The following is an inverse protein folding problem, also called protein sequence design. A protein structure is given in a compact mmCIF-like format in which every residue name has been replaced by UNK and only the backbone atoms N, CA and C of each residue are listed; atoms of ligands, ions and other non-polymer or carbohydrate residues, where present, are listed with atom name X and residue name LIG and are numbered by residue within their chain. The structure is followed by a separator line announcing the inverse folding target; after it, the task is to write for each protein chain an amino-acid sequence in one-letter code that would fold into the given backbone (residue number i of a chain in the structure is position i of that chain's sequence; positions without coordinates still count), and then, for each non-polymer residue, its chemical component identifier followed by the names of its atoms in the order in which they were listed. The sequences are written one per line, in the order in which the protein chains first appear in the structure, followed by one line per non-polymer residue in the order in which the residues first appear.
data_IF_735010547414
#
_entry.id   IF_735010547414
#
_cell.length_a   1.000
_cell.length_b   1.000
_cell.length_c   1.000
_cell.angle_alpha   90.00
_cell.angle_beta   90.00
_cell.angle_gamma   90.00
#
_symmetry.space_group_name_H-M   'P 1'
#
loop_
_entity.id
_entity.type
_entity.pdbx_description
1 polymer ?
#
# COMPACT_ATOMS: atom_id res chain seq x y z
N UNK A 1 -7.38 14.35 -13.94
CA UNK A 1 -6.56 14.69 -14.80
C UNK A 1 -5.25 13.84 -15.63
N UNK A 2 -5.30 14.13 -17.03
CA UNK A 2 -4.30 12.68 -17.14
C UNK A 2 -2.88 14.22 -17.88
N UNK A 3 -1.58 13.43 -18.36
CA UNK A 3 -0.58 13.60 -18.36
C UNK A 3 -0.73 14.83 -19.45
N UNK A 4 -1.33 15.25 -20.46
CA UNK A 4 -1.50 16.66 -21.26
C UNK A 4 -1.84 17.52 -20.70
N UNK A 5 -2.91 17.63 -19.72
CA UNK A 5 -3.87 17.96 -19.21
C UNK A 5 -3.08 19.35 -18.13
N UNK A 6 -2.02 18.27 -17.43
CA UNK A 6 -0.86 18.78 -15.99
C UNK A 6 -0.13 19.47 -17.12
N UNK A 7 0.45 18.81 -18.26
CA UNK A 7 1.48 19.64 -18.91
C UNK A 7 0.80 21.05 -19.41
N UNK A 8 -0.93 21.28 -19.96
CA UNK A 8 -1.34 22.06 -20.57
C UNK A 8 -1.56 23.22 -19.38
N UNK A 9 -1.69 23.10 -18.13
CA UNK A 9 -1.70 23.58 -16.91
C UNK A 9 -0.36 24.23 -16.15
N UNK A 10 0.38 23.61 -16.75
CA UNK A 10 1.52 24.06 -16.11
C UNK A 10 2.54 25.39 -16.97
N UNK A 11 2.50 24.56 -18.48
CA UNK A 11 2.26 26.31 -19.60
C UNK A 11 1.80 26.77 -19.68
N UNK A 12 0.68 27.14 -19.22
CA UNK A 12 -0.29 28.36 -18.78
C UNK A 12 0.13 29.11 -18.27
N UNK A 13 0.54 28.53 -16.46
CA UNK A 13 0.91 29.54 -15.30
C UNK A 13 2.31 29.88 -15.97
N UNK A 14 3.27 29.50 -16.61
CA UNK A 14 4.64 29.72 -16.97
C UNK A 14 4.83 30.42 -17.70
N UNK A 15 3.56 30.64 -18.62
CA UNK A 15 3.68 31.61 -20.27
C UNK A 15 4.52 31.18 -21.09
N UNK A 16 4.61 29.95 -21.40
CA UNK A 16 5.52 29.34 -22.06
C UNK A 16 5.36 28.06 -23.19
N UNK A 17 5.61 28.30 -24.10
CA UNK A 17 5.19 27.06 -25.21
C UNK A 17 6.12 25.72 -25.21
N UNK A 18 6.01 25.01 -25.96
CA UNK A 18 6.26 23.56 -26.35
C UNK A 18 7.39 23.85 -27.39
N UNK A 19 7.88 24.76 -27.33
CA UNK A 19 9.31 25.51 -28.19
C UNK A 19 10.05 25.51 -27.27
N UNK A 20 9.69 26.45 -25.96
CA UNK A 20 9.90 26.88 -25.28
C UNK A 20 10.57 25.57 -23.92
N UNK A 21 9.38 24.97 -23.64
CA UNK A 21 9.61 23.91 -22.60
C UNK A 21 8.96 22.62 -23.45
N UNK A 22 10.18 21.75 -23.33
CA UNK A 22 9.57 20.27 -24.13
C UNK A 22 8.77 19.69 -23.29
N UNK A 23 7.45 19.24 -23.74
CA UNK A 23 6.75 17.82 -23.22
C UNK A 23 7.50 16.87 -22.38
N UNK A 24 8.66 16.30 -23.40
CA UNK A 24 9.58 15.01 -22.14
C UNK A 24 10.06 15.59 -20.82
N UNK A 25 10.46 17.04 -20.78
CA UNK A 25 11.09 17.52 -19.89
C UNK A 25 9.79 18.08 -18.52
N UNK A 26 8.40 18.37 -19.05
CA UNK A 26 7.43 18.58 -18.19
C UNK A 26 6.80 17.46 -17.68
N UNK A 27 6.73 16.22 -18.60
CA UNK A 27 6.74 15.02 -18.08
C UNK A 27 7.65 14.36 -16.90
N UNK A 28 8.73 14.50 -17.08
CA UNK A 28 9.46 13.98 -15.98
C UNK A 28 9.79 14.80 -14.75
N UNK A 29 9.03 15.80 -15.14
CA UNK A 29 9.01 16.91 -13.44
C UNK A 29 7.70 16.52 -12.61
N UNK A 30 6.73 15.88 -13.97
CA UNK A 30 5.44 15.41 -13.54
C UNK A 30 5.78 14.48 -12.74
N UNK A 31 6.52 13.08 -13.52
CA UNK A 31 6.66 11.95 -12.56
C UNK A 31 7.10 11.91 -11.47
N UNK A 32 8.24 12.44 -11.20
CA UNK A 32 9.33 13.39 -10.05
C UNK A 32 8.52 13.75 -9.11
N UNK A 33 7.48 14.34 -9.34
CA UNK A 33 6.53 15.08 -8.44
C UNK A 33 5.20 13.62 -7.45
N UNK A 34 5.17 12.96 -8.93
CA UNK A 34 4.07 12.12 -8.16
C UNK A 34 5.37 11.09 -7.30
N UNK A 35 6.36 10.36 -7.83
CA UNK A 35 7.42 9.83 -6.86
C UNK A 35 7.75 10.46 -5.70
N UNK A 36 7.62 11.41 -5.55
CA UNK A 36 7.89 12.37 -3.93
C UNK A 36 6.36 12.11 -3.48
N UNK A 37 5.17 12.20 -3.86
CA UNK A 37 4.00 11.84 -3.17
C UNK A 37 4.03 10.63 -2.60
N UNK A 38 4.33 9.22 -3.34
CA UNK A 38 4.56 7.96 -2.78
C UNK A 38 5.44 7.65 -1.99
N UNK A 39 6.65 8.43 -2.40
CA UNK A 39 7.34 8.27 -1.34
C UNK A 39 7.21 8.87 0.34
N UNK A 40 6.77 9.93 0.41
CA UNK A 40 5.78 10.35 1.57
C UNK A 40 5.50 9.42 2.35
N UNK A 41 4.39 8.46 1.75
CA UNK A 41 3.45 7.23 2.50
C UNK A 41 3.38 6.20 1.68
N UNK A 42 3.75 5.35 2.04
CA UNK A 42 3.67 4.07 1.16
C UNK A 42 1.76 3.54 1.02
N UNK A 43 1.11 3.82 2.15
CA UNK A 43 0.01 3.36 2.45
C UNK A 43 -1.61 4.19 1.79
N UNK A 44 -0.94 5.11 0.75
CA UNK A 44 -1.96 5.67 0.15
C UNK A 44 -3.35 4.44 -0.39
N UNK A 45 -4.66 5.02 0.14
CA UNK A 45 -5.68 4.14 -0.33
C UNK A 45 -5.79 4.00 -1.72
N UNK A 46 -5.26 4.55 -2.65
CA UNK A 46 -5.62 5.02 -4.29
C UNK A 46 -4.74 3.40 -4.69
N UNK A 47 -3.46 2.95 -3.52
CA UNK A 47 -2.64 2.10 -4.25
C UNK A 47 -3.31 0.21 -3.32
N UNK A 48 -4.15 0.78 -2.60
CA UNK A 48 -4.98 -0.83 -1.96
C UNK A 48 -5.46 -1.58 -2.93
N UNK A 49 -4.76 -2.70 -2.39
CA UNK A 49 -5.40 -3.79 -3.96
C UNK A 49 -5.20 -5.11 -2.55
N UNK A 50 -6.74 -6.00 -3.75
CA UNK A 50 -6.28 -7.78 -3.17
C UNK A 50 -6.20 -8.37 -4.44
N UNK A 51 -5.64 -9.00 -3.91
CA UNK A 51 -5.18 -10.70 -5.11
C UNK A 51 -5.75 -11.99 -4.37
N UNK A 52 -5.61 -12.57 -5.11
CA UNK A 52 -6.30 -14.07 -4.96
C UNK A 52 -4.74 -14.77 -5.23
N UNK A 53 -4.35 -15.87 -4.38
CA UNK A 53 -3.42 -16.61 -4.25
C UNK A 53 -3.92 -18.71 -4.18
N UNK A 54 -3.45 -19.07 -5.18
CA UNK A 54 -3.76 -21.20 -4.64
C UNK A 54 -2.71 -21.38 -4.81
N UNK A 55 -2.55 -21.93 -3.36
CA UNK A 55 -1.23 -22.83 -2.49
C UNK A 55 -1.32 -23.72 -3.72
N UNK A 56 -0.30 -24.62 -3.67
CA UNK A 56 0.06 -26.13 -4.21
C UNK A 56 0.85 -26.77 -2.88
N UNK A 57 0.53 -27.79 -2.54
CA UNK A 57 0.52 -28.86 -1.68
C UNK A 57 2.19 -29.04 -1.72
N UNK A 58 2.91 -28.73 -0.92
CA UNK A 58 4.20 -29.33 0.18
C UNK A 58 4.82 -27.92 -0.51
N UNK A 59 4.95 -26.82 -1.24
CA UNK A 59 5.44 -25.33 -1.43
C UNK A 59 4.49 -24.21 -0.75
N UNK A 60 6.38 -24.10 -0.04
CA UNK A 60 6.18 -22.78 1.10
C UNK A 60 6.55 -21.60 0.60
N UNK A 61 7.36 -21.71 -0.07
CA UNK A 61 7.47 -20.04 -0.87
C UNK A 61 6.73 -19.86 -2.54
N UNK A 62 6.24 -18.58 -2.46
CA UNK A 62 5.24 -18.33 -4.01
C UNK A 62 6.06 -16.55 -4.18
N UNK A 63 6.75 -16.40 -5.27
CA UNK A 63 7.40 -15.76 -5.66
C UNK A 63 6.55 -14.64 -5.85
N UNK A 64 6.84 -13.34 -5.35
CA UNK A 64 6.03 -11.87 -5.20
C UNK A 64 5.67 -11.61 -6.74
N UNK A 65 6.38 -11.37 -7.81
CA UNK A 65 5.68 -11.80 -9.18
C UNK A 65 4.63 -12.16 -9.54
N UNK A 66 4.66 -13.30 -9.34
CA UNK A 66 3.56 -14.61 -9.54
C UNK A 66 2.32 -14.47 -9.22
N UNK A 67 2.04 -13.13 -8.14
CA UNK A 67 1.19 -13.01 -7.52
C UNK A 67 0.20 -11.71 -8.34
N UNK A 68 -0.86 -12.13 -8.50
CA UNK A 68 -1.47 -11.26 -9.67
C UNK A 68 -0.82 -11.16 -10.78
N UNK A 69 -0.51 -10.08 -10.95
CA UNK A 69 0.43 -9.22 -12.02
C UNK A 69 1.56 -8.70 -12.15
N UNK A 70 1.71 -9.22 -10.77
CA UNK A 70 3.53 -8.92 -9.71
C UNK A 70 3.48 -7.35 -9.82
N UNK A 71 2.15 -6.91 -8.87
CA UNK A 71 2.46 -5.57 -8.90
C UNK A 71 2.31 -5.80 -7.32
N UNK A 72 2.39 -6.51 -6.63
CA UNK A 72 2.46 -6.62 -5.62
C UNK A 72 3.60 -5.70 -5.18
N UNK A 73 3.35 -4.46 -4.10
CA UNK A 73 4.25 -3.69 -3.03
C UNK A 73 4.48 -4.52 -1.67
N UNK A 74 3.30 -4.54 -1.14
CA UNK A 74 3.29 -5.24 0.39
C UNK A 74 1.87 -5.61 0.29
N UNK A 75 2.04 -6.71 1.48
CA UNK A 75 1.15 -7.50 1.52
C UNK A 75 0.58 -7.33 3.22
N UNK A 76 -0.36 -7.10 3.33
CA UNK A 76 -0.85 -6.40 5.04
C UNK A 76 -1.57 -7.47 5.42
N UNK A 77 -2.13 -8.34 4.72
CA UNK A 77 -3.15 -9.01 5.71
C UNK A 77 -3.26 -10.32 4.17
N UNK A 78 -3.64 -11.93 4.99
CA UNK A 78 -3.87 -12.54 4.39
C UNK A 78 -4.93 -13.68 4.89
N UNK A 79 -5.71 -14.06 4.48
CA UNK A 79 -7.25 -14.46 4.80
C UNK A 79 -7.19 -15.79 4.05
N UNK A 80 -6.99 -17.44 4.21
CA UNK A 80 -7.11 -18.27 3.85
C UNK A 80 -9.35 -18.35 3.81
N UNK A 81 -9.57 -18.68 2.52
CA UNK A 81 -10.69 -18.96 2.29
C UNK A 81 -11.39 -20.31 2.31
N UNK A 82 -10.75 -20.99 1.85
CA UNK A 82 -10.96 -22.32 2.10
C UNK A 82 -11.26 -23.21 3.24
N UNK A 83 -10.58 -23.12 4.34
CA UNK A 83 -10.46 -23.52 5.74
C UNK A 83 -11.45 -22.46 6.73
N UNK A 84 -12.79 -21.21 6.22
CA UNK A 84 -13.43 -20.95 7.37
C UNK A 84 -13.48 -19.54 7.39
N UNK A 85 -12.33 -19.17 6.46
CA UNK A 85 -12.05 -17.62 6.94
C UNK A 85 -11.00 -17.09 7.61
N UNK A 86 -10.11 -17.54 8.25
CA UNK A 86 -9.09 -17.86 8.90
C UNK A 86 -7.82 -16.56 8.77
N UNK A 87 -7.81 -15.83 9.55
CA UNK A 87 -6.24 -14.65 9.25
C UNK A 87 -5.13 -15.53 9.46
N UNK A 88 -4.52 -15.53 8.43
CA UNK A 88 -2.89 -15.95 8.64
C UNK A 88 -2.18 -14.60 9.44
N UNK A 89 -1.42 -15.00 10.58
CA UNK A 89 -0.45 -13.68 11.51
C UNK A 89 0.93 -13.81 10.78
N UNK A 90 1.03 -12.58 10.67
CA UNK A 90 2.50 -11.84 9.85
C UNK A 90 3.60 -12.33 11.24
N UNK A 91 4.95 -13.44 10.88
CA UNK A 91 6.11 -13.61 11.45
C UNK A 91 6.98 -13.21 11.14
N UNK A 92 8.30 -12.98 11.93
CA UNK A 92 9.19 -12.55 11.20
C UNK A 92 10.07 -13.93 10.72
N UNK A 93 10.57 -14.15 9.59
CA UNK A 93 11.20 -15.16 8.56
C UNK A 93 11.86 -16.11 9.47
N UNK A 94 12.81 -15.36 10.21
CA UNK A 94 13.36 -16.28 10.82
C UNK A 94 12.58 -17.25 12.00
N UNK A 95 11.36 -16.84 12.52
CA UNK A 95 10.59 -17.53 13.47
C UNK A 95 10.37 -18.79 12.69
N UNK A 96 9.80 -17.77 11.59
CA UNK A 96 9.06 -19.55 10.49
C UNK A 96 10.03 -20.19 10.12
N UNK A 97 11.37 -20.01 10.02
CA UNK A 97 12.46 -21.29 9.68
C UNK A 97 12.63 -21.98 11.14
N UNK A 98 12.93 -21.31 12.64
CA UNK A 98 13.16 -21.77 13.44
C UNK A 98 12.01 -22.89 14.06
N UNK A 99 10.61 -22.55 13.72
CA UNK A 99 9.64 -23.66 13.87
C UNK A 99 9.09 -24.42 12.74
N UNK A 100 8.97 -24.06 11.96
CA UNK A 100 8.81 -25.06 10.55
C UNK A 100 9.97 -25.64 9.80
N UNK A 101 11.41 -25.66 9.57
CA UNK A 101 12.22 -25.96 8.97
C UNK A 101 12.96 -27.22 9.83
N UNK A 102 13.72 -28.19 8.80
CA UNK A 102 14.24 -29.71 9.60
C UNK A 102 13.04 -30.72 9.78
N UNK A 103 13.01 -30.74 11.18
CA UNK A 103 12.51 -32.08 11.49
C UNK A 103 10.59 -31.61 12.05
N UNK A 104 10.90 -30.94 12.07
CA UNK A 104 9.17 -29.76 11.73
C UNK A 104 8.48 -29.50 10.64
N UNK A 105 9.10 -30.28 9.38
CA UNK A 105 8.79 -29.16 8.23
C UNK A 105 7.84 -30.51 7.76
N UNK A 106 6.47 -29.94 8.77
CA UNK A 106 5.12 -30.98 8.44
C UNK A 106 4.45 -29.85 7.36
N UNK A 107 3.49 -30.68 6.74
CA UNK A 107 2.56 -29.79 5.56
C UNK A 107 0.99 -29.57 6.75
N UNK A 108 0.66 -28.84 6.17
CA UNK A 108 -0.71 -28.35 7.14
C UNK A 108 -1.65 -27.45 6.30
N UNK A 109 -2.43 -26.77 6.93
CA UNK A 109 -3.10 -25.58 6.72
C UNK A 109 -2.47 -24.68 7.22
N UNK A 110 -2.07 -23.33 6.33
CA UNK A 110 -0.81 -22.44 6.96
C UNK A 110 -1.74 -21.34 7.56
N UNK A 111 -0.55 -20.87 8.31
CA UNK A 111 -1.33 -20.17 10.11
C UNK A 111 -0.71 -18.79 10.02
N UNK A 112 1.13 -19.37 9.48
CA UNK A 112 1.22 -18.25 9.57
C UNK A 112 2.05 -17.32 8.15
N UNK A 113 2.64 -16.36 8.02
CA UNK A 113 3.48 -15.76 6.68
C UNK A 113 4.58 -14.75 7.16
N UNK A 114 5.14 -14.81 6.60
CA UNK A 114 6.75 -14.24 5.69
C UNK A 114 6.78 -13.59 4.89
N UNK A 115 7.54 -12.52 4.69
CA UNK A 115 7.54 -12.26 3.49
C UNK A 115 9.24 -11.41 3.33
N UNK A 116 10.58 -12.53 2.58
CA UNK A 116 11.66 -12.28 2.19
C UNK A 116 11.74 -12.84 1.09
N UNK A 117 13.34 -12.20 0.76
CA UNK A 117 13.46 -11.80 -0.28
C UNK A 117 12.43 -11.70 -1.80
N UNK A 118 12.00 -11.09 -1.25
CA UNK A 118 10.43 -10.46 -2.66
C UNK A 118 9.87 -11.96 -3.19
N UNK A 119 9.90 -13.17 -1.86
CA UNK A 119 9.03 -14.21 -1.83
C UNK A 119 7.97 -14.07 -0.81
N UNK A 120 6.57 -14.78 -0.89
CA UNK A 120 5.83 -15.03 0.31
C UNK A 120 5.99 -16.60 0.45
N UNK A 121 6.46 -16.45 2.06
CA UNK A 121 6.57 -17.55 2.79
C UNK A 121 5.04 -18.25 3.31
N UNK A 122 4.42 -19.64 3.19
CA UNK A 122 3.37 -19.88 4.25
C UNK A 122 4.21 -20.56 5.56
N UNK A 123 3.91 -20.83 6.81
CA UNK A 123 4.09 -21.49 7.68
C UNK A 123 2.45 -22.23 8.72
N UNK A 124 2.68 -23.71 8.23
CA UNK A 124 3.10 -24.54 8.15
C UNK A 124 3.25 -24.33 6.35
N UNK A 125 3.47 -25.43 5.19
CA UNK A 125 3.82 -25.14 4.29
C UNK A 125 2.45 -25.47 3.71
N UNK A 126 1.53 -25.09 2.76
CA UNK A 126 0.11 -26.01 2.70
C UNK A 126 0.42 -27.83 2.56
N UNK A 127 -0.62 -28.27 2.87
CA UNK A 127 -0.81 -29.62 2.25
C UNK A 127 -1.69 -29.74 1.44
N UNK A 128 -2.53 -28.81 0.78
CA UNK A 128 -3.84 -29.02 0.24
C UNK A 128 -3.49 -27.39 -0.84
N UNK A 129 -4.23 -27.63 -2.13
CA UNK A 129 -4.18 -26.20 -2.57
C UNK A 129 -5.90 -25.38 -1.95
N UNK A 130 -5.48 -24.58 -1.56
CA UNK A 130 -6.75 -23.50 -0.78
C UNK A 130 -6.20 -22.73 -1.55
N UNK A 131 -7.62 -21.51 -1.27
CA UNK A 131 -7.38 -20.19 -1.90
C UNK A 131 -7.15 -19.17 -0.70
N UNK A 132 -6.13 -18.28 -1.03
CA UNK A 132 -5.96 -17.05 -0.48
C UNK A 132 -5.92 -16.15 -0.63
N UNK A 133 -6.74 -14.99 -0.06
CA UNK A 133 -6.88 -13.62 0.22
C UNK A 133 -5.80 -12.58 0.42
N UNK A 134 -4.93 -12.13 -0.90
CA UNK A 134 -3.86 -11.14 0.07
C UNK A 134 -4.66 -9.39 -0.29
N UNK A 135 -4.40 -9.25 0.79
CA UNK A 135 -4.22 -7.75 1.19
C UNK A 135 -3.38 -6.82 1.13
N UNK A 136 -3.56 -5.76 0.31
CA UNK A 136 -2.10 -4.92 0.88
C UNK A 136 -2.25 -3.77 -0.33
N UNK A 137 -0.93 -3.07 -0.23
CA UNK A 137 -0.80 -1.67 -1.55
C UNK A 137 0.09 -2.44 -2.68
N UNK A 138 -0.37 -2.64 -4.25
CA UNK A 138 0.47 -2.14 -5.42
C UNK A 138 0.85 -1.56 -5.62
N UNK A 139 1.99 -1.67 -6.08
CA UNK A 139 3.36 -0.85 -7.24
C UNK A 139 2.60 0.31 -7.97
N UNK A 140 1.95 1.35 -8.21
CA UNK A 140 2.17 2.84 -8.80
C UNK A 140 1.58 1.84 -10.65
N UNK A 141 0.75 2.08 -11.06
CA UNK A 141 0.89 1.96 -12.80
C UNK A 141 1.94 2.86 -13.28
N UNK A 142 1.91 2.49 -14.67
CA UNK A 142 3.03 3.46 -15.35
C UNK A 142 2.24 4.43 -16.41
N UNK A 143 1.37 4.84 -15.49
CA UNK A 143 0.44 6.04 -15.99
C UNK A 143 0.99 6.98 -16.74
N UNK A 144 2.26 7.61 -16.69
CA UNK A 144 3.19 7.88 -17.42
C UNK A 144 3.49 8.04 -19.03
N UNK A 145 3.53 6.56 -19.60
CA UNK A 145 3.44 6.21 -20.52
C UNK A 145 2.89 6.67 -21.82
N UNK A 146 1.87 7.08 -21.40
CA UNK A 146 0.75 7.37 -22.63
C UNK A 146 -0.05 8.56 -22.28
N UNK A 147 -0.08 9.77 -22.96
CA UNK A 147 -0.61 11.15 -22.44
C UNK A 147 -2.02 11.17 -22.09
N UNK A 148 -2.82 10.33 -22.54
CA UNK A 148 -4.51 10.24 -22.80
C UNK A 148 -4.69 9.23 -21.58
N UNK A 149 -3.65 8.56 -20.76
CA UNK A 149 -3.86 8.34 -19.30
C UNK A 149 -3.91 8.76 -18.33
N UNK A 150 -5.04 8.86 -17.53
CA UNK A 150 -5.11 9.22 -16.19
C UNK A 150 -4.14 9.23 -15.13
N UNK A 151 -3.50 10.03 -14.25
CA UNK A 151 -2.79 9.37 -13.24
C UNK A 151 -2.99 8.41 -12.54
N UNK A 152 -2.09 7.96 -11.84
CA UNK A 152 -2.94 6.75 -11.21
C UNK A 152 -2.71 7.43 -9.42
N UNK A 153 -3.11 8.51 -8.65
CA UNK A 153 -3.55 9.06 -7.91
C UNK A 153 -5.14 9.14 -7.72
N UNK A 154 -4.98 9.58 -6.22
CA UNK A 154 -6.58 10.60 -5.86
C UNK A 154 -6.74 12.00 -6.78
N UNK A 155 -7.51 12.49 -6.98
CA UNK A 155 -7.87 13.82 -7.98
C UNK A 155 -7.35 15.14 -7.11
N UNK A 156 -7.33 14.85 -5.70
CA UNK A 156 -6.90 16.23 -4.79
C UNK A 156 -5.35 16.41 -4.92
N UNK A 157 -4.78 14.95 -5.53
CA UNK A 157 -2.84 15.37 -5.46
C UNK A 157 -2.79 15.70 -7.14
N UNK A 158 -3.68 15.59 -8.03
CA UNK A 158 -3.34 16.08 -9.33
C UNK A 158 -3.10 17.49 -8.88
N UNK A 159 -3.23 18.26 -8.51
CA UNK A 159 -3.28 19.52 -8.44
C UNK A 159 -2.03 20.49 -7.99
N UNK A 160 -1.40 19.32 -7.28
CA UNK A 160 -0.17 19.22 -6.46
C UNK A 160 1.22 18.90 -7.29
N UNK A 161 0.71 17.63 -8.25
CA UNK A 161 1.53 17.84 -9.37
C UNK A 161 1.96 18.72 -10.22
N UNK A 162 1.24 19.93 -10.90
CA UNK A 162 1.09 20.97 -11.48
C UNK A 162 1.98 22.23 -10.59
N UNK A 163 1.46 21.97 -9.39
CA UNK A 163 2.48 22.65 -8.37
C UNK A 163 4.10 22.38 -8.37
N UNK A 164 4.46 20.90 -7.96
CA UNK A 164 5.42 20.55 -8.51
C UNK A 164 6.60 20.54 -9.77
N UNK A 165 5.75 20.20 -10.46
CA UNK A 165 6.22 20.73 -11.74
C UNK A 165 6.22 22.39 -12.59
N UNK A 166 5.77 22.97 -12.08
CA UNK A 166 5.91 24.26 -12.00
C UNK A 166 7.01 25.52 -11.31
N UNK A 167 7.50 24.62 -9.82
CA UNK A 167 8.54 25.14 -8.76
C UNK A 167 9.64 24.44 -9.84
N UNK A 168 9.93 23.05 -10.35
CA UNK A 168 11.19 22.90 -11.07
C UNK A 168 11.40 23.61 -12.56
N UNK A 169 10.12 23.99 -13.17
CA UNK A 169 9.88 25.19 -14.55
C UNK A 169 11.12 26.23 -13.92
N UNK A 170 10.42 27.03 -13.06
CA UNK A 170 10.96 27.93 -12.60
C UNK A 170 12.37 27.79 -11.74
N UNK A 171 12.48 26.71 -11.08
CA UNK A 171 13.95 26.46 -10.67
C UNK A 171 15.29 26.75 -11.88
N UNK A 172 14.63 26.16 -12.69
CA UNK A 172 15.33 25.94 -14.27
C UNK A 172 16.03 27.76 -14.62
N UNK A 173 14.71 28.42 -14.18
CA UNK A 173 14.92 29.90 -14.83
C UNK A 173 15.66 30.77 -13.91
N UNK A 174 16.37 30.42 -12.87
CA UNK A 174 16.54 30.49 -11.97
C UNK A 174 15.78 32.11 -10.80
N UNK A 175 14.23 31.63 -10.87
CA UNK A 175 13.63 32.35 -10.51
C UNK A 175 13.58 31.77 -9.03
N UNK A 176 13.91 31.43 -7.38
CA UNK A 176 14.12 31.00 -6.81
C UNK A 176 12.98 31.37 -5.56
N UNK A 177 12.54 32.09 -5.60
CA UNK A 177 11.51 32.97 -4.56
C UNK A 177 10.08 32.22 -5.55
N UNK A 178 9.73 32.55 -6.51
CA UNK A 178 8.80 31.84 -7.26
C UNK A 178 8.66 30.17 -7.07
N UNK A 179 9.64 29.96 -7.35
CA UNK A 179 9.75 28.14 -7.63
C UNK A 179 9.62 27.78 -5.78
N UNK A 180 10.16 28.44 -4.99
CA UNK A 180 9.90 28.13 -3.16
C UNK A 180 8.70 28.43 -2.78
N UNK A 181 7.72 28.99 -3.50
CA UNK A 181 6.21 29.72 -3.65
C UNK A 181 5.38 28.19 -3.78
N UNK A 182 5.60 27.93 -4.98
CA UNK A 182 5.08 26.59 -5.64
C UNK A 182 5.44 25.32 -5.07
N UNK A 183 7.21 25.37 -4.46
CA UNK A 183 7.34 24.03 -3.87
C UNK A 183 6.30 23.69 -2.32
N UNK A 184 6.77 25.07 -1.97
CA UNK A 184 5.50 25.26 -0.54
C UNK A 184 4.20 24.53 -0.75
N UNK A 185 3.65 25.57 -1.43
CA UNK A 185 2.27 25.12 -2.25
C UNK A 185 2.12 23.60 -2.83
N UNK A 186 2.83 22.51 -3.21
CA UNK A 186 3.13 21.31 -3.25
C UNK A 186 3.29 20.37 -1.91
N UNK A 187 4.24 20.92 -1.23
CA UNK A 187 4.11 20.18 -0.06
C UNK A 187 2.72 20.29 1.16
N UNK A 188 2.47 21.69 0.80
CA UNK A 188 1.13 21.74 2.14
C UNK A 188 0.14 21.00 0.93
N UNK A 189 -0.49 21.46 -0.05
CA UNK A 189 -1.56 20.66 -0.55
C UNK A 189 -1.42 18.80 -0.85
N UNK A 190 -0.17 18.35 -0.47
CA UNK A 190 0.10 17.09 -0.42
C UNK A 190 0.26 16.84 1.26
N UNK A 191 0.27 17.62 1.65
CA UNK A 191 0.22 17.27 3.90
C UNK A 191 -1.47 17.46 3.39
N UNK A 192 -1.94 18.41 3.35
CA UNK A 192 -3.34 17.95 3.27
C UNK A 192 -4.34 17.06 2.83
N UNK A 193 -4.09 16.64 1.52
CA UNK A 193 -4.57 15.37 1.05
C UNK A 193 -4.14 14.39 1.80
N UNK A 194 -2.99 14.12 2.24
CA UNK A 194 -2.61 12.91 3.31
C UNK A 194 -3.32 12.90 4.43
N UNK A 195 -3.67 14.15 5.60
CA UNK A 195 -4.39 14.59 6.77
C UNK A 195 -5.62 14.12 6.50
N UNK A 196 -6.32 14.01 4.81
CA UNK A 196 -7.65 13.40 4.87
C UNK A 196 -7.97 12.31 4.30
N UNK A 197 -7.16 12.07 3.91
CA UNK A 197 -7.04 10.31 2.78
C UNK A 197 -6.50 9.11 4.22
N UNK A 198 -5.14 9.90 4.48
CA UNK A 198 -4.73 8.93 5.16
C UNK A 198 -4.99 8.86 7.11
N UNK A 199 -5.86 9.52 7.08
CA UNK A 199 -7.14 9.83 8.56
C UNK A 199 -7.17 8.14 9.00
N UNK A 200 -6.29 7.26 9.38
CA UNK A 200 -6.35 6.22 10.04
C UNK A 200 -7.73 6.15 10.88
N UNK A 201 -8.86 5.55 10.65
CA UNK A 201 -9.78 5.75 11.53
C UNK A 201 -9.36 4.84 12.93
N UNK A 202 -9.54 6.16 14.14
CA UNK A 202 -9.03 5.00 15.42
C UNK A 202 -9.99 3.89 15.60
N UNK A 203 -9.47 2.78 14.80
CA UNK A 203 -10.12 1.38 15.32
C UNK A 203 -9.13 0.88 16.20
N UNK A 204 -9.83 1.68 17.53
CA UNK A 204 -9.85 0.64 18.76
C UNK A 204 -10.25 -0.53 18.52
N UNK A 205 -9.52 -1.44 18.73
CA UNK A 205 -9.45 -2.73 18.37
C UNK A 205 -10.60 -2.92 19.33
N UNK A 206 -12.07 -3.37 18.53
CA UNK A 206 -13.14 -4.18 19.06
C UNK A 206 -12.06 -5.14 20.06
N UNK A 207 -11.95 -5.04 21.20
CA UNK A 207 -11.81 -6.02 22.21
C UNK A 207 -12.98 -6.82 22.52
N UNK A 208 -13.28 -7.50 21.63
CA UNK A 208 -14.90 -8.20 22.61
C UNK A 208 -14.14 -8.79 23.52
N UNK A 209 -14.11 -8.55 24.82
CA UNK A 209 -13.98 -8.62 26.18
C UNK A 209 -15.06 -10.01 26.10
N UNK A 210 -14.88 -11.45 25.60
CA UNK A 210 -15.60 -12.26 25.71
C UNK A 210 -15.53 -13.05 26.89
N UNK A 211 -15.25 -12.60 28.02
CA UNK A 211 -14.98 -13.15 28.90
C UNK A 211 -15.90 -12.61 30.42
N UNK A 212 -17.11 -12.53 30.06
CA UNK A 212 -18.05 -12.08 31.43
C UNK A 212 -19.47 -13.19 31.42
N UNK A 213 -18.36 -14.29 31.04
CA UNK A 213 -19.48 -15.62 31.56
C UNK A 213 -18.14 -15.30 33.35
N UNK A 214 -18.74 -14.72 34.28
CA UNK A 214 -18.60 -15.20 35.57
C UNK A 214 -20.09 -15.57 35.90
N UNK A 215 -20.03 -17.03 36.19
CA UNK A 215 -20.85 -17.70 36.49
C UNK A 215 -21.48 -17.54 37.97
N UNK A 216 -22.14 -16.83 38.51
CA UNK A 216 -22.26 -16.74 40.05
C UNK A 216 -23.14 -17.03 40.70
N UNK A 217 -22.67 -18.90 40.26
CA UNK A 217 -23.28 -19.62 40.97
C UNK A 217 -22.56 -20.45 42.12
N UNK A 218 -21.82 -19.73 42.98
CA UNK A 218 -21.49 -20.03 44.56
C UNK A 218 -22.82 -19.86 45.43
N UNK A 219 -23.75 -20.53 45.55
CA UNK A 219 -24.55 -20.22 46.55
C UNK A 219 -24.09 -20.60 48.02
N UNK A 220 -23.80 -19.19 48.45
CA UNK A 220 -23.84 -19.54 49.99
C UNK A 220 -24.61 -19.75 51.14
N UNK A 221 -24.59 -20.71 51.14
CA UNK A 221 -25.37 -21.72 52.44
C UNK A 221 -25.01 -21.36 53.64
N UNK A 222 -25.26 -20.32 54.35
CA UNK A 222 -25.01 -20.13 55.41
C UNK A 222 -25.59 -21.28 56.46
N UNK A 223 -24.63 -22.26 57.60
CA UNK A 223 -24.85 -22.33 58.69
C UNK A 223 -25.65 -21.48 59.71
N UNK A 224 -26.65 -22.13 59.79
CA UNK A 224 -27.45 -21.47 60.81
C UNK A 224 -26.86 -22.32 62.55
N UNK A 225 -26.55 -21.54 63.35
CA UNK A 225 -26.44 -21.96 64.97
C UNK A 225 -26.19 -21.06 65.54
#
# INVERSE_FOLDING_TARGET
MNLSEIRAKVREVVDMDSTDLSDALLSMYVVDGFERIIALDRRWPFLEKSWTLTTVADQAAYPIADIGTGDVREITSIVDNTSGGSRLTMIDHADGEALWLGANDIAGVPRHFSVWQQQLYLWPKPDSAEQLSLRGYRKPTAWYQSDATEVDADDRLHQSLVYYAIAQVYQLQEELEVSSFYRQSFDESVRLAAADVLRVPSHRPLVFSGSRFHDSSTGHQQPMY
#
